data_IF_831666121504
#
_entry.id   IF_831666121504
#
_cell.length_a   1.000
_cell.length_b   1.000
_cell.length_c   1.000
_cell.angle_alpha   90.00
_cell.angle_beta   90.00
_cell.angle_gamma   90.00
#
_symmetry.space_group_name_H-M   'P 1'
#
loop_
_entity.id
_entity.type
_entity.pdbx_description
1 polymer ?
#
# COMPACT_ATOMS: atom_id res chain seq x y z
N UNK A 1 -5.27 10.88 18.51
CA UNK A 1 -3.80 11.09 17.59
C UNK A 1 -3.12 12.41 18.16
N UNK A 2 -2.68 13.12 19.37
CA UNK A 2 -2.15 14.09 19.85
C UNK A 2 -1.16 14.67 18.38
N UNK A 3 -0.17 13.81 18.44
CA UNK A 3 0.69 14.04 17.34
C UNK A 3 0.13 14.50 15.84
N UNK A 4 -0.74 14.01 15.38
CA UNK A 4 -1.71 14.59 14.35
C UNK A 4 -2.11 16.00 14.35
N UNK A 5 -2.56 16.88 15.38
CA UNK A 5 -2.84 17.79 15.52
C UNK A 5 -1.61 18.49 15.45
N UNK A 6 -0.51 18.15 15.82
CA UNK A 6 0.49 19.08 15.71
C UNK A 6 1.79 18.81 14.65
N UNK A 7 1.07 18.34 13.81
CA UNK A 7 1.57 18.00 11.72
C UNK A 7 0.27 18.69 11.06
N UNK A 8 0.33 19.31 10.02
CA UNK A 8 -0.46 19.75 9.05
C UNK A 8 -1.36 18.46 8.08
N UNK A 9 -0.73 17.12 8.95
CA UNK A 9 -1.88 16.24 8.23
C UNK A 9 -3.11 16.07 8.75
N UNK A 10 -3.88 15.40 8.20
CA UNK A 10 -5.39 15.07 8.58
C UNK A 10 -5.69 13.41 8.50
N UNK A 11 -6.17 13.14 9.30
CA UNK A 11 -6.48 11.78 9.18
C UNK A 11 -8.01 11.40 8.39
N UNK A 12 -8.16 10.42 7.86
CA UNK A 12 -8.92 10.48 6.75
C UNK A 12 -9.41 8.79 7.37
N UNK A 13 -11.12 8.44 7.81
CA UNK A 13 -11.66 7.40 7.79
C UNK A 13 -11.77 6.58 7.08
N UNK A 14 -10.70 5.05 6.82
CA UNK A 14 -10.96 4.09 6.07
C UNK A 14 -11.79 3.11 6.46
N UNK A 15 -12.76 2.08 5.64
CA UNK A 15 -13.51 1.23 6.36
C UNK A 15 -12.57 0.21 6.67
N UNK A 16 -13.18 -0.60 7.76
CA UNK A 16 -12.15 -1.67 8.62
C UNK A 16 -12.82 -3.21 8.27
N UNK A 17 -12.23 -3.45 6.54
CA UNK A 17 -12.33 -4.62 6.00
C UNK A 17 -11.53 -5.02 5.49
N UNK A 18 -10.33 -6.16 5.32
CA UNK A 18 -9.57 -6.26 4.69
C UNK A 18 -8.84 -5.72 3.16
N UNK A 19 -9.98 -4.41 2.94
CA UNK A 19 -9.40 -3.96 1.88
C UNK A 19 -8.75 -2.72 2.49
N UNK A 20 -8.42 -2.35 3.24
CA UNK A 20 -7.93 -1.17 4.09
C UNK A 20 -7.29 -0.29 2.87
N UNK A 21 -5.74 -0.93 2.81
CA UNK A 21 -4.86 -1.06 1.81
C UNK A 21 -5.37 0.03 0.84
N UNK A 22 -5.78 -0.95 -0.11
CA UNK A 22 -6.72 -0.92 -1.19
C UNK A 22 -7.35 0.71 -1.26
N UNK A 23 -8.31 0.58 -0.59
CA UNK A 23 -9.15 1.63 0.05
C UNK A 23 -8.40 3.05 -0.15
N UNK A 24 -7.43 2.97 1.12
CA UNK A 24 -6.68 4.15 1.34
C UNK A 24 -5.57 4.38 0.37
N UNK A 25 -5.74 3.69 -0.59
CA UNK A 25 -4.83 4.05 -2.22
C UNK A 25 -5.78 4.78 -2.81
N UNK A 26 -6.87 4.15 -2.93
CA UNK A 26 -7.92 4.89 -3.99
C UNK A 26 -8.56 6.34 -3.40
N UNK A 27 -8.26 6.33 -1.91
CA UNK A 27 -8.96 7.66 -1.53
C UNK A 27 -7.94 8.76 -1.88
N UNK A 28 -6.61 8.43 -2.06
CA UNK A 28 -5.74 9.31 -2.02
C UNK A 28 -5.32 9.95 -3.76
N UNK A 29 -5.54 8.55 -4.66
CA UNK A 29 -5.42 8.72 -6.00
C UNK A 29 -6.45 9.33 -6.40
N UNK A 30 -8.03 9.05 -6.39
CA UNK A 30 -9.13 9.33 -7.21
C UNK A 30 -10.16 10.34 -6.37
N UNK A 31 -10.02 10.37 -4.77
CA UNK A 31 -10.54 10.69 -4.06
C UNK A 31 -11.61 10.51 -3.09
N UNK A 32 -12.29 8.62 -3.79
CA UNK A 32 -12.85 8.16 -3.41
C UNK A 32 -12.78 6.74 -2.67
N UNK A 33 -12.98 6.07 -2.16
CA UNK A 33 -12.61 4.73 -1.49
C UNK A 33 -13.11 3.51 -2.79
N UNK A 34 -14.27 3.78 -3.75
CA UNK A 34 -15.02 2.76 -4.81
C UNK A 34 -14.16 1.90 -5.48
N UNK A 35 -13.01 2.88 -5.67
CA UNK A 35 -11.77 2.12 -7.03
C UNK A 35 -10.61 1.10 -6.18
N UNK A 36 -11.05 0.43 -4.85
CA UNK A 36 -10.40 -0.43 -4.36
C UNK A 36 -10.22 -1.59 -4.65
N UNK A 37 -10.76 -1.99 -5.20
CA UNK A 37 -10.86 -3.06 -6.22
C UNK A 37 -10.46 -3.40 -7.59
N UNK A 38 -10.23 -1.88 -8.17
CA UNK A 38 -9.29 -2.16 -8.86
C UNK A 38 -7.95 -1.84 -8.99
N UNK A 39 -7.87 -1.04 -8.15
CA UNK A 39 -6.31 -1.42 -7.65
C UNK A 39 -5.58 -2.18 -7.01
N UNK A 40 -6.47 -3.34 -6.35
CA UNK A 40 -5.98 -4.61 -5.51
C UNK A 40 -5.94 -5.70 -7.30
N UNK A 41 -6.53 -5.45 -8.47
CA UNK A 41 -6.17 -5.86 -9.60
C UNK A 41 -4.82 -5.22 -10.23
N UNK A 42 -5.12 -4.36 -9.85
CA UNK A 42 -3.88 -3.55 -10.98
C UNK A 42 -2.67 -4.17 -10.36
N UNK A 43 -2.59 -3.75 -8.62
CA UNK A 43 -0.99 -4.25 -8.23
C UNK A 43 -1.24 -5.74 -8.19
N UNK A 44 -1.76 -6.71 -8.77
CA UNK A 44 -1.85 -8.10 -8.60
C UNK A 44 -1.12 -8.41 -9.68
N UNK A 45 -1.59 -7.87 -11.27
CA UNK A 45 -1.00 -7.47 -12.29
C UNK A 45 0.09 -7.41 -12.51
N UNK A 46 0.64 -6.13 -11.88
CA UNK A 46 1.89 -5.46 -11.61
C UNK A 46 3.09 -6.33 -11.47
N UNK A 47 2.80 -6.89 -10.59
CA UNK A 47 3.13 -8.21 -9.30
C UNK A 47 3.80 -10.01 -10.23
N UNK A 48 2.85 -10.07 -11.06
CA UNK A 48 2.65 -10.70 -12.05
C UNK A 48 3.47 -10.73 -13.18
N UNK A 49 3.15 -9.65 -13.84
CA UNK A 49 3.85 -9.17 -14.78
C UNK A 49 5.50 -9.04 -14.29
N UNK A 50 6.30 -9.08 -13.39
CA UNK A 50 7.23 -8.65 -12.74
C UNK A 50 7.91 -10.19 -11.72
N UNK A 51 7.32 -11.37 -11.91
CA UNK A 51 7.68 -12.14 -11.51
C UNK A 51 9.16 -12.10 -11.09
N UNK A 52 9.64 -11.69 -12.26
CA UNK A 52 11.23 -12.40 -11.30
C UNK A 52 11.94 -11.82 -9.98
N UNK A 53 11.54 -10.53 -10.62
CA UNK A 53 11.61 -9.21 -9.60
C UNK A 53 10.60 -9.62 -8.05
N UNK A 54 10.00 -10.22 -7.90
CA UNK A 54 9.05 -10.53 -6.21
C UNK A 54 8.95 -11.91 -6.24
N UNK A 55 9.09 -12.83 -7.07
CA UNK A 55 9.12 -14.00 -7.10
C UNK A 55 9.60 -14.28 -5.76
N UNK A 56 11.32 -13.63 -5.67
CA UNK A 56 12.10 -14.15 -4.37
C UNK A 56 11.65 -13.35 -2.91
N UNK A 57 11.50 -12.66 -3.06
CA UNK A 57 10.37 -11.73 -1.82
C UNK A 57 9.26 -12.83 -0.96
N UNK A 58 8.33 -13.69 -2.26
CA UNK A 58 7.31 -14.10 -1.89
C UNK A 58 8.09 -15.72 -1.44
N UNK A 59 8.94 -16.26 -1.69
CA UNK A 59 9.85 -17.47 -0.60
C UNK A 59 10.46 -16.90 0.33
N UNK A 60 10.53 -15.62 0.52
CA UNK A 60 11.01 -15.65 1.72
C UNK A 60 10.56 -15.03 2.80
N UNK A 61 9.62 -14.50 2.47
CA UNK A 61 8.71 -13.62 3.11
C UNK A 61 7.03 -14.89 3.72
N UNK A 62 7.22 -15.30 2.54
CA UNK A 62 5.81 -16.44 2.64
C UNK A 62 5.88 -17.90 3.16
N UNK A 63 6.98 -18.09 3.32
CA UNK A 63 7.10 -19.75 3.67
C UNK A 63 7.22 -20.47 2.21
N UNK A 64 6.56 -21.69 2.34
CA UNK A 64 6.77 -22.43 0.90
C UNK A 64 5.56 -22.17 0.57
N UNK A 65 4.98 -20.84 0.43
CA UNK A 65 4.12 -20.36 -0.47
C UNK A 65 4.52 -20.27 -1.77
N UNK A 66 3.88 -20.79 -2.66
CA UNK A 66 4.29 -21.21 -4.07
C UNK A 66 3.92 -19.17 -4.85
N UNK A 67 4.25 -18.23 -5.88
CA UNK A 67 4.40 -17.48 -6.39
C UNK A 67 2.87 -17.38 -6.79
N UNK A 68 2.40 -18.51 -7.70
CA UNK A 68 0.89 -18.49 -8.07
C UNK A 68 0.01 -18.73 -7.44
N UNK A 69 0.06 -19.52 -6.17
CA UNK A 69 -0.56 -19.31 -4.69
C UNK A 69 -1.12 -18.26 -4.05
N UNK A 70 0.37 -17.45 -3.98
CA UNK A 70 0.15 -16.22 -3.31
C UNK A 70 -0.54 -15.14 -4.07
N UNK A 71 -0.73 -14.66 -5.03
CA UNK A 71 -1.44 -14.12 -6.34
C UNK A 71 -2.60 -14.28 -6.39
N UNK A 72 -3.23 -15.86 -5.93
CA UNK A 72 -4.53 -16.38 -6.24
C UNK A 72 -4.67 -15.49 -4.58
N UNK A 73 -4.32 -16.07 -3.65
CA UNK A 73 -5.09 -15.80 -2.34
C UNK A 73 -4.91 -13.84 -2.37
N UNK A 74 -3.60 -12.87 -2.73
CA UNK A 74 -3.78 -11.56 -2.72
C UNK A 74 -5.28 -11.12 -3.78
N UNK A 75 -5.40 -11.57 -4.36
CA UNK A 75 -6.50 -11.42 -5.63
C UNK A 75 -7.89 -11.45 -5.18
N UNK A 76 -7.67 -12.34 -3.61
CA UNK A 76 -8.86 -12.25 -3.12
C UNK A 76 -9.66 -10.47 -1.97
N UNK A 77 -10.81 -10.90 -2.21
CA UNK A 77 -11.94 -9.84 -1.76
C UNK A 77 -11.55 -9.55 -0.41
N UNK A 78 -11.20 -8.53 0.35
CA UNK A 78 -10.37 -8.91 1.80
C UNK A 78 -9.53 -9.27 2.22
N UNK A 79 -8.35 -9.64 1.15
CA UNK A 79 -7.10 -10.19 1.51
C UNK A 79 -6.24 -9.02 2.15
N UNK A 80 -5.94 -9.27 3.37
CA UNK A 80 -4.75 -7.81 3.56
C UNK A 80 -3.68 -7.36 3.14
N UNK A 81 -3.37 -6.59 2.43
CA UNK A 81 -2.23 -6.38 1.35
C UNK A 81 -1.02 -6.05 2.43
N UNK A 82 0.22 -6.18 2.06
CA UNK A 82 1.46 -6.09 3.15
C UNK A 82 2.57 -5.32 2.07
N UNK A 83 3.42 -5.45 2.74
CA UNK A 83 4.90 -4.51 2.34
C UNK A 83 5.01 -4.85 0.83
N UNK A 84 5.15 -5.65 0.31
CA UNK A 84 5.05 -6.55 -0.98
C UNK A 84 4.10 -5.93 -2.43
N UNK A 85 2.93 -5.85 -2.07
CA UNK A 85 1.94 -4.92 -2.19
C UNK A 85 2.04 -3.35 -2.30
N UNK A 86 2.58 -2.49 -1.26
CA UNK A 86 3.13 -1.46 -0.99
C UNK A 86 4.31 -1.10 -1.97
N UNK A 87 5.59 -2.08 -2.08
CA UNK A 87 6.14 -1.94 -3.53
C UNK A 87 5.85 -1.63 -4.19
N UNK A 88 4.80 -2.48 -4.75
CA UNK A 88 4.23 -2.76 -6.33
C UNK A 88 3.37 -1.31 -6.45
N UNK A 89 2.67 -0.77 -5.53
CA UNK A 89 1.87 0.51 -5.98
C UNK A 89 2.79 1.47 -6.22
N UNK A 90 4.06 1.56 -5.16
CA UNK A 90 5.02 2.81 -5.15
C UNK A 90 5.25 2.54 -7.03
N UNK A 91 5.81 1.33 -7.17
CA UNK A 91 6.34 1.20 -8.67
C UNK A 91 5.35 0.76 -9.85
N UNK A 92 3.96 0.75 -9.87
CA UNK A 92 2.98 0.66 -9.99
C UNK A 92 2.67 2.48 -10.85
N UNK A 93 2.22 3.13 -9.60
CA UNK A 93 1.43 4.64 -9.94
C UNK A 93 2.82 5.63 -9.58
N UNK A 94 4.11 5.24 -9.47
CA UNK A 94 5.19 6.24 -9.45
C UNK A 94 5.49 7.12 -8.27
N UNK A 95 4.98 7.14 -7.30
CA UNK A 95 4.55 7.66 -5.96
C UNK A 95 5.43 7.49 -4.97
N UNK A 96 5.82 8.42 -4.67
CA UNK A 96 6.05 7.53 -2.88
C UNK A 96 5.00 7.34 -2.06
N UNK A 97 5.21 6.28 -1.42
CA UNK A 97 4.03 6.20 -0.11
C UNK A 97 4.86 6.28 0.77
N UNK A 98 4.07 6.97 1.76
CA UNK A 98 4.69 7.08 3.73
C UNK A 98 4.12 6.19 4.48
N UNK A 99 4.26 5.50 5.47
CA UNK A 99 4.00 4.79 6.27
C UNK A 99 4.35 5.40 8.17
N UNK A 100 2.48 6.37 8.45
CA UNK A 100 2.87 6.64 9.55
C UNK A 100 2.50 5.55 10.55
N UNK A 101 2.98 5.70 11.69
CA UNK A 101 2.38 4.84 13.07
C UNK A 101 1.80 5.79 13.93
N UNK A 102 2.72 6.09 14.80
CA UNK A 102 2.68 7.15 16.27
C UNK A 102 3.22 8.48 16.21
N UNK A 103 3.88 8.45 15.80
CA UNK A 103 4.60 10.18 15.13
C UNK A 103 4.60 10.64 13.82
N UNK A 104 5.06 12.27 13.79
CA UNK A 104 4.80 13.04 12.69
C UNK A 104 5.65 12.37 11.83
N UNK A 105 6.82 11.47 11.76
CA UNK A 105 7.33 11.20 11.28
C UNK A 105 7.05 9.97 11.03
N UNK A 106 7.14 9.75 9.08
CA UNK A 106 7.46 8.15 8.73
C UNK A 106 7.84 7.01 9.19
N UNK A 107 7.54 6.11 9.31
CA UNK A 107 8.16 4.67 9.96
C UNK A 107 8.70 4.21 9.19
N UNK A 108 8.16 4.09 8.13
CA UNK A 108 8.71 3.67 6.83
C UNK A 108 8.17 4.99 5.07
N UNK A 109 9.44 4.86 4.00
CA UNK A 109 8.67 5.42 3.10
C UNK A 109 9.57 4.22 1.92
N UNK A 110 8.55 3.89 1.12
CA UNK A 110 8.31 3.41 0.13
C UNK A 110 8.35 4.02 -1.35
N UNK A 111 9.73 3.65 -2.34
CA UNK A 111 9.34 4.40 -3.33
C UNK A 111 10.28 5.91 -3.49
N UNK A 112 11.61 6.05 -2.77
CA UNK A 112 11.73 6.89 -2.61
C UNK A 112 12.53 8.18 -3.51
N UNK A 113 12.04 9.15 -3.52
CA UNK A 113 12.16 9.54 -5.10
C UNK A 113 11.12 10.09 -6.14
N UNK A 114 10.80 9.06 -6.07
CA UNK A 114 9.47 9.37 -7.42
C UNK A 114 8.19 10.40 -7.18
N UNK A 115 8.07 10.59 -6.22
CA UNK A 115 7.08 12.13 -6.01
C UNK A 115 8.15 13.18 -6.39
N UNK A 116 9.21 12.87 -5.48
CA UNK A 116 10.07 14.07 -5.37
C UNK A 116 10.30 14.85 -6.82
N UNK A 117 10.72 13.73 -7.60
CA UNK A 117 11.39 13.68 -9.00
C UNK A 117 10.32 14.68 -10.10
N UNK A 118 9.26 13.94 -9.88
CA UNK A 118 8.13 14.55 -10.45
C UNK A 118 7.07 15.66 -10.07
N UNK A 119 7.77 16.16 -8.54
CA UNK A 119 6.74 17.10 -8.14
C UNK A 119 5.72 16.82 -8.05
N UNK A 120 5.11 15.82 -7.69
CA UNK A 120 3.91 15.58 -7.21
C UNK A 120 3.83 14.89 -5.58
N UNK A 121 2.15 14.91 -5.59
CA UNK A 121 1.94 14.75 -4.11
C UNK A 121 2.50 13.55 -3.64
N UNK A 122 2.90 13.44 -2.47
CA UNK A 122 3.28 12.09 -1.66
C UNK A 122 2.06 11.21 -1.10
N UNK A 123 1.33 9.65 -1.02
CA UNK A 123 1.00 9.62 -0.48
C UNK A 123 1.33 9.41 1.15
N UNK A 124 0.47 8.92 1.62
CA UNK A 124 1.08 9.05 3.12
C UNK A 124 -0.20 8.62 3.91
N UNK A 125 -0.04 7.20 4.49
CA UNK A 125 -0.77 6.37 4.76
C UNK A 125 -0.76 6.37 6.40
N UNK A 126 -1.65 5.87 7.13
CA UNK A 126 -1.52 5.99 8.49
C UNK A 126 -2.12 4.45 9.20
N UNK A 127 -1.02 3.60 9.55
CA UNK A 127 -1.09 2.30 9.57
C UNK A 127 -0.93 1.74 11.20
N UNK A 128 -2.65 1.71 11.67
CA UNK A 128 -2.76 1.26 12.79
C UNK A 128 -2.95 0.18 13.50
N UNK A 129 -3.15 -0.44 15.25
CA UNK A 129 -3.28 -1.65 15.47
C UNK A 129 -2.37 -2.55 14.39
N UNK A 130 -1.37 -2.47 13.83
CA UNK A 130 -0.47 -3.56 13.02
C UNK A 130 -1.58 -4.01 12.21
N UNK A 131 -2.61 -3.74 11.87
CA UNK A 131 -3.79 -4.52 11.14
C UNK A 131 -4.52 -3.16 9.94
N UNK A 132 -4.46 -2.12 9.99
CA UNK A 132 -5.28 -1.69 9.39
C UNK A 132 -4.63 0.07 9.38
N UNK A 133 -4.48 0.29 7.45
CA UNK A 133 -3.90 1.65 6.95
C UNK A 133 -5.07 2.62 6.79
#
# INVERSE_FOLDING_TARGET
MTWVHDSNLKLFFIEEDGNCLFRAMSHQLYGSQDHHKMIRERCCDYIELNRQYFEGFIANAAGNMTFSYYLHIMRSDREWGGNLELIALTELYRKTIEIYRSSPQPDHVFGTGYSIARNEEIIRLHYRNCVHY
#
